data_IF_923999872242
#
_entry.id   IF_923999872242
#
_cell.length_a   1.000
_cell.length_b   1.000
_cell.length_c   1.000
_cell.angle_alpha   90.00
_cell.angle_beta   90.00
_cell.angle_gamma   90.00
#
_symmetry.space_group_name_H-M   'P 1'
#
loop_
_entity.id
_entity.type
_entity.pdbx_description
1 polymer ?
#
# COMPACT_ATOMS: atom_id res chain seq x y z
N UNK A 1 -36.67 62.78 20.75
CA UNK A 1 -36.56 63.59 19.45
C UNK A 1 -36.33 62.31 18.95
N UNK A 2 -36.88 61.48 18.02
CA UNK A 2 -37.49 61.99 16.93
C UNK A 2 -36.53 61.80 15.77
N UNK A 3 -36.19 61.21 14.83
CA UNK A 3 -36.27 61.38 13.62
C UNK A 3 -36.62 59.82 12.80
N UNK A 4 -37.55 59.44 12.06
CA UNK A 4 -37.48 58.40 10.90
C UNK A 4 -36.95 58.91 9.51
N UNK A 5 -36.50 57.56 8.84
CA UNK A 5 -36.56 57.62 7.35
C UNK A 5 -36.21 56.18 6.81
N UNK A 6 -37.10 55.27 6.39
CA UNK A 6 -37.08 53.72 5.98
C UNK A 6 -37.01 54.38 3.96
N UNK A 7 -36.70 53.17 3.38
CA UNK A 7 -36.58 53.16 1.76
C UNK A 7 -35.75 54.13 0.93
N UNK A 8 -35.38 53.36 -0.10
CA UNK A 8 -35.87 53.20 -1.26
C UNK A 8 -35.42 51.38 -2.08
N UNK A 9 -35.97 51.31 -2.83
CA UNK A 9 -35.45 49.62 -3.23
C UNK A 9 -35.64 50.08 -4.94
N UNK A 10 -34.45 49.40 -5.27
CA UNK A 10 -34.65 49.26 -7.02
C UNK A 10 -33.34 47.94 -6.79
N UNK A 11 -33.57 46.88 -7.36
CA UNK A 11 -33.75 45.88 -8.33
C UNK A 11 -33.72 47.29 -9.54
N UNK A 12 -32.62 46.54 -10.71
CA UNK A 12 -32.59 45.91 -11.88
C UNK A 12 -31.50 44.92 -11.97
N UNK A 13 -32.33 43.80 -11.98
CA UNK A 13 -31.91 42.76 -13.34
C UNK A 13 -31.12 41.89 -14.11
N UNK A 14 -31.67 41.30 -14.65
CA UNK A 14 -30.68 39.79 -15.39
C UNK A 14 -28.90 40.03 -15.87
N UNK A 15 -28.45 39.07 -14.94
CA UNK A 15 -27.97 38.20 -16.06
C UNK A 15 -27.82 36.76 -15.48
N UNK A 16 -29.10 36.16 -16.17
CA UNK A 16 -29.00 34.01 -15.64
C UNK A 16 -28.25 33.71 -16.65
N UNK A 17 -26.37 33.18 -16.53
CA UNK A 17 -25.63 32.69 -17.33
C UNK A 17 -25.97 30.94 -16.69
N UNK A 18 -27.35 30.10 -16.86
CA UNK A 18 -27.90 29.05 -16.60
C UNK A 18 -26.68 28.05 -17.50
N UNK A 19 -25.59 28.10 -17.17
CA UNK A 19 -24.08 26.64 -17.25
C UNK A 19 -25.20 25.31 -16.59
N UNK A 20 -25.49 24.47 -17.58
CA UNK A 20 -26.12 22.96 -17.11
C UNK A 20 -24.54 22.88 -16.44
N UNK A 21 -24.24 22.67 -15.48
CA UNK A 21 -23.05 21.95 -14.98
C UNK A 21 -23.78 20.20 -14.94
N UNK A 22 -23.25 19.68 -15.53
CA UNK A 22 -23.45 18.23 -15.00
C UNK A 22 -22.82 18.49 -13.73
N UNK A 23 -23.95 18.12 -12.99
CA UNK A 23 -23.03 17.64 -11.64
C UNK A 23 -22.52 16.58 -11.79
N UNK A 24 -21.32 16.10 -11.84
CA UNK A 24 -20.82 14.92 -11.64
C UNK A 24 -20.94 14.82 -9.87
N UNK A 25 -21.50 14.15 -9.32
CA UNK A 25 -21.34 13.74 -7.87
C UNK A 25 -19.64 13.67 -7.40
N UNK A 26 -19.50 14.27 -6.33
CA UNK A 26 -18.24 14.46 -5.61
C UNK A 26 -17.44 13.15 -5.17
N UNK A 27 -17.29 12.10 -6.30
CA UNK A 27 -16.35 10.94 -5.80
C UNK A 27 -15.33 11.44 -5.19
N UNK A 28 -14.85 11.62 -4.05
CA UNK A 28 -14.25 11.96 -3.33
C UNK A 28 -12.54 10.99 -4.45
N UNK A 29 -11.84 12.06 -4.61
CA UNK A 29 -10.72 11.81 -5.44
C UNK A 29 -9.63 11.43 -4.24
N UNK A 30 -9.58 9.87 -3.48
CA UNK A 30 -8.79 9.58 -2.65
C UNK A 30 -7.33 10.26 -2.85
N UNK A 31 -6.64 11.30 -1.98
CA UNK A 31 -5.79 11.86 -2.21
C UNK A 31 -4.41 10.87 -2.18
N UNK A 32 -4.66 9.73 -1.64
CA UNK A 32 -3.78 8.61 -1.88
C UNK A 32 -4.01 7.12 -2.39
N UNK A 33 -3.41 6.65 -3.05
CA UNK A 33 -3.55 5.53 -3.46
C UNK A 33 -4.31 4.09 -2.35
N UNK A 34 -5.20 3.32 -2.90
CA UNK A 34 -5.76 2.82 -1.88
C UNK A 34 -5.74 0.86 -2.40
N UNK A 35 -5.14 0.36 -1.92
CA UNK A 35 -5.00 -1.21 -2.06
C UNK A 35 -6.50 -1.87 -1.87
N UNK A 36 -7.20 -2.94 -2.59
CA UNK A 36 -8.28 -3.61 -2.51
C UNK A 36 -7.92 -4.45 -1.22
N UNK A 37 -8.86 -4.49 -0.14
CA UNK A 37 -8.72 -5.26 0.83
C UNK A 37 -8.82 -6.61 0.74
N UNK A 38 -8.07 -7.47 1.05
CA UNK A 38 -7.61 -8.40 0.96
C UNK A 38 -5.70 -9.08 1.61
N UNK A 39 -5.12 -10.32 0.76
CA UNK A 39 -4.11 -10.53 0.98
C UNK A 39 -3.58 -10.37 -0.57
N UNK A 40 -1.98 -9.51 -0.36
CA UNK A 40 -1.33 -9.09 -1.32
C UNK A 40 -0.28 -9.77 -1.21
N UNK A 41 0.44 -10.52 -2.31
CA UNK A 41 1.82 -10.78 -2.41
C UNK A 41 2.45 -10.06 -3.06
N UNK A 42 3.73 -9.43 -2.09
CA UNK A 42 4.67 -8.65 -2.54
C UNK A 42 6.12 -8.87 -2.96
N UNK A 43 6.49 -8.21 -4.25
CA UNK A 43 8.11 -9.01 -4.67
C UNK A 43 8.91 -7.31 -4.67
N UNK A 44 9.48 -7.25 -3.98
CA UNK A 44 10.99 -6.60 -4.05
C UNK A 44 12.05 -6.94 -5.17
N UNK A 45 12.23 -6.22 -6.54
CA UNK A 45 13.18 -6.63 -7.45
C UNK A 45 14.36 -7.25 -7.08
N UNK A 46 15.36 -6.37 -6.08
CA UNK A 46 16.51 -6.95 -5.52
C UNK A 46 16.31 -8.05 -4.32
N UNK A 47 14.80 -8.22 -3.74
CA UNK A 47 14.97 -9.39 -3.25
C UNK A 47 14.72 -10.80 -4.30
N UNK A 48 13.42 -10.61 -5.28
CA UNK A 48 14.03 -11.56 -6.29
C UNK A 48 15.30 -12.01 -6.92
N UNK A 49 16.11 -10.73 -7.16
CA UNK A 49 17.28 -10.96 -8.11
C UNK A 49 18.25 -11.75 -6.75
N UNK A 50 17.80 -11.69 -5.59
CA UNK A 50 18.66 -13.15 -4.44
C UNK A 50 17.72 -14.30 -4.46
N UNK A 51 17.04 -14.61 -4.91
CA UNK A 51 16.21 -15.93 -5.00
C UNK A 51 15.43 -15.71 -3.71
N UNK A 52 14.94 -14.95 -2.78
CA UNK A 52 14.25 -14.44 -1.91
C UNK A 52 12.41 -14.71 -2.08
N UNK A 53 11.99 -15.25 -1.38
CA UNK A 53 10.80 -15.56 -1.56
C UNK A 53 9.89 -14.13 -1.42
N UNK A 54 8.74 -13.88 -2.19
CA UNK A 54 7.60 -12.82 -1.90
C UNK A 54 7.30 -12.80 -0.26
N UNK A 55 6.95 -11.68 0.12
CA UNK A 55 6.52 -11.32 1.29
C UNK A 55 5.06 -11.47 0.92
N UNK A 56 3.93 -11.49 2.13
CA UNK A 56 2.63 -11.67 1.87
C UNK A 56 1.81 -10.61 2.94
N UNK A 57 1.12 -9.34 2.55
CA UNK A 57 0.87 -8.30 3.59
C UNK A 57 -0.90 -8.47 3.23
N UNK A 58 -1.07 -8.26 4.61
CA UNK A 58 -3.00 -8.63 4.91
C UNK A 58 -3.65 -6.75 5.28
N UNK A 59 -3.95 -6.42 3.66
CA UNK A 59 -4.86 -5.31 3.75
C UNK A 59 -6.05 -5.10 4.27
N UNK A 60 -6.64 -4.13 5.16
CA UNK A 60 -7.60 -4.02 5.63
C UNK A 60 -8.21 -2.52 6.03
N UNK A 61 -8.87 -2.72 7.03
CA UNK A 61 -9.11 -0.71 8.00
C UNK A 61 -8.03 -0.43 7.79
N UNK A 62 -7.95 0.61 7.60
CA UNK A 62 -6.87 1.57 8.04
C UNK A 62 -5.02 1.25 7.66
N UNK A 63 -5.10 -0.01 6.89
CA UNK A 63 -3.40 -0.24 6.19
C UNK A 63 -3.29 0.96 5.38
N UNK A 64 -3.75 1.62 4.47
CA UNK A 64 -3.42 2.35 3.78
C UNK A 64 -4.35 3.55 3.74
N UNK A 65 -3.74 4.72 4.15
CA UNK A 65 -4.20 6.15 4.68
C UNK A 65 -3.63 7.17 4.04
N UNK A 66 -3.87 8.38 3.96
CA UNK A 66 -2.92 9.57 3.70
C UNK A 66 -1.48 9.45 4.18
N UNK A 67 -1.19 8.83 5.85
CA UNK A 67 0.36 8.76 6.32
C UNK A 67 0.66 7.04 5.52
N UNK A 68 0.07 6.46 5.02
CA UNK A 68 0.95 5.34 5.15
C UNK A 68 1.60 5.49 3.57
N UNK A 69 2.58 4.76 3.25
CA UNK A 69 3.51 4.75 1.83
C UNK A 69 3.39 3.49 1.24
N UNK A 70 2.45 2.68 0.85
CA UNK A 70 2.01 1.89 0.24
C UNK A 70 3.47 1.03 0.39
N UNK A 71 4.54 0.44 0.95
CA UNK A 71 5.50 -0.46 1.84
C UNK A 71 6.87 0.41 0.79
N UNK A 72 6.40 1.86 0.33
CA UNK A 72 7.71 2.32 0.35
C UNK A 72 8.40 2.47 1.73
N UNK A 73 9.39 1.71 2.08
CA UNK A 73 10.19 2.16 2.69
C UNK A 73 11.10 3.37 2.89
N UNK A 74 10.57 4.04 4.17
CA UNK A 74 11.29 5.23 4.45
C UNK A 74 13.61 4.30 4.87
N UNK A 75 14.31 5.00 4.28
CA UNK A 75 15.70 4.53 4.96
C UNK A 75 15.67 4.11 6.62
N UNK A 76 16.03 3.21 7.17
CA UNK A 76 15.71 2.58 8.42
C UNK A 76 16.80 3.04 9.10
N UNK A 77 17.08 4.26 8.74
CA UNK A 77 18.30 5.19 9.98
C UNK A 77 17.59 6.70 9.36
N UNK A 78 17.41 6.99 10.97
CA UNK A 78 17.47 8.91 11.14
C UNK A 78 15.94 8.56 11.16
N UNK A 79 15.78 10.94 10.99
CA UNK A 79 14.40 11.37 11.07
C UNK A 79 14.10 11.36 9.00
N UNK A 80 12.83 10.52 8.84
CA UNK A 80 12.24 10.58 8.04
C UNK A 80 11.21 11.44 7.32
N UNK A 81 11.14 12.42 6.68
CA UNK A 81 10.10 13.22 6.58
C UNK A 81 9.69 12.38 4.79
N UNK A 82 8.22 11.93 4.70
CA UNK A 82 7.64 11.64 3.73
C UNK A 82 6.52 12.81 3.56
N UNK A 83 6.81 12.91 2.03
CA UNK A 83 5.64 14.13 1.22
C UNK A 83 4.30 12.60 1.24
N UNK A 84 3.23 13.66 1.08
CA UNK A 84 2.00 12.72 0.52
C UNK A 84 2.17 12.58 -0.61
N UNK A 85 1.15 11.63 -1.26
CA UNK A 85 0.94 10.93 -2.49
C UNK A 85 0.05 12.15 -3.16
N UNK A 86 0.72 12.61 -4.64
CA UNK A 86 0.36 13.30 -5.19
C UNK A 86 -0.39 12.65 -6.89
N UNK A 87 -1.24 12.90 -7.16
CA UNK A 87 -1.67 12.19 -8.38
C UNK A 87 -1.56 13.05 -9.47
N UNK A 88 -0.86 12.51 -10.59
CA UNK A 88 0.09 12.79 -11.69
C UNK A 88 -0.80 12.27 -12.92
N UNK A 89 -2.01 12.21 -13.65
CA UNK A 89 -2.63 11.72 -14.51
C UNK A 89 -3.08 9.94 -14.00
N UNK A 90 -2.74 9.40 -14.13
CA UNK A 90 -3.24 7.94 -13.55
C UNK A 90 -2.00 7.15 -12.53
N UNK A 91 -1.28 7.76 -12.46
CA UNK A 91 -0.46 7.65 -11.18
C UNK A 91 0.28 8.21 -10.20
N UNK A 92 0.66 7.86 -9.14
CA UNK A 92 0.76 8.46 -7.99
C UNK A 92 1.95 8.75 -7.33
N UNK A 93 2.68 9.93 -7.69
CA UNK A 93 4.05 10.23 -7.59
C UNK A 93 4.51 10.75 -5.76
N UNK A 94 5.25 10.27 -4.73
CA UNK A 94 5.41 10.68 -3.44
C UNK A 94 6.98 10.92 -3.46
N UNK A 95 7.42 11.62 -2.71
CA UNK A 95 9.01 11.78 -2.50
C UNK A 95 9.60 12.12 -0.69
N UNK A 96 10.40 11.55 -0.66
CA UNK A 96 10.68 11.31 0.99
C UNK A 96 12.39 11.76 1.09
N UNK A 97 12.65 12.51 2.02
CA UNK A 97 13.75 13.01 2.56
C UNK A 97 13.93 12.42 4.14
N UNK A 98 15.03 11.71 3.78
CA UNK A 98 15.58 10.94 5.14
C UNK A 98 17.13 11.55 5.57
N UNK A 99 17.33 12.16 6.86
CA UNK A 99 18.67 12.70 7.35
C UNK A 99 19.50 11.23 7.80
N UNK A 100 20.01 10.60 7.24
CA UNK A 100 21.02 9.48 7.71
C UNK A 100 22.33 9.64 8.25
N UNK A 101 22.57 9.65 9.42
CA UNK A 101 23.63 10.32 10.05
C UNK A 101 25.08 11.21 9.49
N UNK A 102 25.46 11.29 8.12
CA UNK A 102 26.49 11.85 7.24
C UNK A 102 25.76 12.21 6.21
N UNK A 103 24.72 11.94 5.44
CA UNK A 103 23.61 11.84 4.29
C UNK A 103 22.67 12.18 4.09
N UNK A 104 21.90 12.75 3.57
CA UNK A 104 20.71 13.27 2.77
C UNK A 104 20.10 12.08 2.03
N UNK A 105 19.21 11.44 1.96
CA UNK A 105 18.70 10.35 1.83
C UNK A 105 17.39 11.32 0.96
N UNK A 106 17.35 11.53 -0.61
CA UNK A 106 16.53 11.77 -1.31
C UNK A 106 15.79 10.54 -1.73
N UNK A 107 14.37 10.27 -1.96
CA UNK A 107 13.93 9.36 -2.76
C UNK A 107 12.48 9.73 -3.83
N UNK A 108 12.29 9.44 -4.71
CA UNK A 108 11.37 9.66 -5.56
C UNK A 108 10.34 8.49 -6.05
N UNK A 109 9.31 8.38 -5.47
CA UNK A 109 8.59 6.83 -6.00
C UNK A 109 7.43 7.01 -7.16
N UNK A 110 7.13 6.52 -7.90
CA UNK A 110 6.23 6.47 -8.67
C UNK A 110 5.34 5.30 -8.53
N UNK A 111 3.97 5.34 -7.96
CA UNK A 111 3.11 4.34 -7.82
C UNK A 111 2.17 4.00 -9.04
N UNK A 112 1.82 3.09 -9.60
CA UNK A 112 1.49 2.69 -10.97
C UNK A 112 0.19 1.25 -11.04
N UNK A 113 -0.90 1.35 -11.62
CA UNK A 113 -1.71 0.30 -11.31
C UNK A 113 -3.08 0.39 -11.23
N UNK A 114 -4.40 -0.50 -10.92
CA UNK A 114 -5.27 -0.05 -10.55
C UNK A 114 -5.55 -0.58 -8.93
N UNK A 115 -4.47 -0.96 -8.38
CA UNK A 115 -4.60 -1.34 -7.03
C UNK A 115 -5.79 -1.96 -6.37
N UNK A 116 -6.39 -2.82 -7.07
CA UNK A 116 -7.30 -3.63 -7.54
C UNK A 116 -7.08 -5.15 -7.82
N UNK A 117 -6.54 -5.10 -8.53
CA UNK A 117 -5.35 -6.64 -8.97
C UNK A 117 -3.78 -6.46 -8.81
N UNK A 118 -3.62 -5.39 -9.42
CA UNK A 118 -1.60 -5.17 -9.30
C UNK A 118 -1.58 -3.59 -8.94
N UNK A 119 -0.49 -4.01 -8.73
CA UNK A 119 0.47 -2.17 -8.62
C UNK A 119 1.73 -2.69 -8.94
N UNK A 120 2.58 -1.28 -9.50
CA UNK A 120 3.94 -1.28 -9.95
C UNK A 120 4.78 0.26 -8.85
N UNK A 121 4.99 -0.17 -8.00
CA UNK A 121 6.50 1.63 -7.53
C UNK A 121 7.47 1.42 -7.96
N UNK A 122 7.62 1.87 -8.61
CA UNK A 122 9.17 2.43 -9.02
C UNK A 122 9.80 3.51 -8.28
N UNK A 123 11.11 3.48 -7.19
CA UNK A 123 11.67 3.76 -6.30
C UNK A 123 13.24 4.88 -6.66
N UNK A 124 13.76 6.17 -7.44
CA UNK A 124 15.12 6.73 -7.49
C UNK A 124 15.31 7.16 -6.21
N UNK A 125 16.56 6.55 -5.43
CA UNK A 125 17.05 7.35 -4.42
C UNK A 125 18.58 7.84 -4.57
N UNK A 126 18.82 9.11 -4.20
CA UNK A 126 19.88 9.50 -3.88
C UNK A 126 20.53 9.65 -2.97
N UNK A 127 21.77 10.17 -2.59
CA UNK A 127 22.47 10.10 -2.02
C UNK A 127 23.33 11.57 -1.71
N UNK A 128 23.60 12.05 -0.76
CA UNK A 128 24.11 13.30 -0.47
C UNK A 128 24.52 13.60 0.97
N UNK A 129 26.39 13.48 1.30
CA UNK A 129 27.08 13.38 0.23
C UNK A 129 26.86 11.48 -0.09
N UNK A 130 27.35 11.08 -1.03
CA UNK A 130 27.53 9.61 -1.44
C UNK A 130 28.02 8.73 -0.78
N UNK A 131 27.48 7.25 -0.74
CA UNK A 131 27.81 6.41 0.41
C UNK A 131 29.58 6.46 0.60
N UNK A 132 29.95 5.50 1.50
CA UNK A 132 31.07 4.93 1.26
C UNK A 132 31.94 4.15 0.44
N UNK A 133 31.31 3.88 -0.63
CA UNK A 133 31.10 2.59 -1.38
C UNK A 133 31.23 3.22 -2.73
N UNK A 134 30.97 4.86 -2.86
CA UNK A 134 30.57 5.94 -3.90
C UNK A 134 29.54 6.18 -4.63
N UNK A 135 28.45 5.10 -4.00
CA UNK A 135 27.05 4.69 -4.59
C UNK A 135 26.23 6.03 -4.34
N UNK A 136 26.45 6.56 -5.20
CA UNK A 136 25.51 8.03 -5.74
C UNK A 136 23.44 7.83 -5.87
N UNK A 137 23.21 6.83 -6.26
CA UNK A 137 22.08 6.86 -6.79
C UNK A 137 21.58 5.08 -6.43
N UNK A 138 20.34 5.00 -6.40
CA UNK A 138 19.47 3.03 -6.47
C UNK A 138 18.44 3.51 -7.28
N UNK A 139 18.38 2.25 -7.72
CA UNK A 139 17.13 2.07 -8.23
C UNK A 139 16.14 0.65 -7.71
N UNK A 140 14.63 0.95 -7.03
CA UNK A 140 14.08 -0.01 -6.54
C UNK A 140 12.75 0.20 -7.01
N UNK A 141 12.35 -1.53 -7.13
CA UNK A 141 11.30 -1.94 -7.81
C UNK A 141 10.33 -2.71 -6.91
N UNK A 142 9.17 -2.28 -6.22
CA UNK A 142 8.31 -3.34 -5.91
C UNK A 142 6.99 -3.66 -6.80
N UNK A 143 6.23 -4.68 -6.83
CA UNK A 143 5.53 -5.05 -7.32
C UNK A 143 4.50 -6.14 -6.57
N UNK A 144 3.29 -5.48 -6.48
CA UNK A 144 2.22 -6.23 -5.59
C UNK A 144 0.87 -7.21 -6.00
N UNK A 145 0.34 -8.12 -6.67
CA UNK A 145 -0.38 -9.11 -6.62
C UNK A 145 -1.42 -9.00 -5.64
N UNK A 146 -3.00 -8.93 -5.86
CA UNK A 146 -3.78 -9.27 -5.26
C UNK A 146 -3.91 -11.14 -5.47
N UNK A 147 -3.97 -11.66 -4.18
CA UNK A 147 -4.31 -13.22 -4.14
C UNK A 147 -5.63 -13.57 -3.59
N UNK A 148 -6.66 -12.66 -3.00
CA UNK A 148 -7.98 -13.14 -2.54
C UNK A 148 -7.79 -12.54 -1.29
N UNK A 149 -8.87 -13.26 -0.10
CA UNK A 149 -8.90 -12.45 1.27
C UNK A 149 -7.79 -12.91 1.76
N UNK A 150 -7.41 -12.11 3.07
CA UNK A 150 -6.16 -12.73 3.87
C UNK A 150 -6.73 -14.06 4.87
N UNK A 151 -5.78 -14.39 5.19
CA UNK A 151 -5.55 -16.23 5.80
C UNK A 151 -6.37 -15.85 6.36
N UNK A 152 -6.84 -17.24 7.20
CA UNK A 152 -7.59 -17.29 8.42
C UNK A 152 -6.60 -17.07 9.74
N UNK A 153 -6.73 -16.04 10.78
CA UNK A 153 -5.92 -15.94 11.84
C UNK A 153 -5.14 -14.33 11.29
N UNK A 154 -5.04 -13.99 10.17
CA UNK A 154 -4.43 -12.46 9.99
C UNK A 154 -5.25 -11.57 10.18
N UNK A 155 -5.11 -10.69 11.19
CA UNK A 155 -5.19 -8.92 11.25
C UNK A 155 -4.63 -8.02 10.16
N UNK A 156 -5.60 -7.42 9.86
CA UNK A 156 -5.34 -6.29 9.06
C UNK A 156 -3.97 -5.36 9.27
N UNK A 157 -2.95 -4.99 8.34
CA UNK A 157 -1.73 -4.60 8.54
C UNK A 157 -0.56 -6.19 8.93
N UNK A 158 -1.21 -7.37 9.01
CA UNK A 158 0.25 -8.48 9.31
C UNK A 158 0.39 -8.63 7.44
N UNK A 159 2.22 -8.58 8.37
CA UNK A 159 3.03 -8.70 6.78
C UNK A 159 3.73 -9.94 7.26
N UNK A 160 3.47 -11.13 6.90
CA UNK A 160 4.37 -12.51 6.31
C UNK A 160 5.86 -11.84 5.87
N UNK A 161 6.56 -12.60 6.62
CA UNK A 161 8.21 -12.82 6.07
C UNK A 161 8.17 -13.60 6.03
N UNK A 162 8.44 -14.86 4.44
CA UNK A 162 8.84 -16.12 4.77
C UNK A 162 9.87 -16.53 5.79
N UNK A 163 10.00 -17.47 6.64
CA UNK A 163 11.21 -17.74 7.40
C UNK A 163 11.89 -16.87 8.62
N UNK A 164 10.77 -15.88 8.76
CA UNK A 164 10.98 -14.52 9.99
C UNK A 164 10.19 -14.36 10.62
N UNK A 165 8.77 -14.91 9.92
CA UNK A 165 7.46 -14.41 11.26
C UNK A 165 6.74 -13.96 10.33
N UNK A 166 5.53 -12.77 11.38
CA UNK A 166 4.93 -11.60 10.58
C UNK A 166 5.01 -10.56 11.92
N UNK A 167 5.48 -9.72 10.90
CA UNK A 167 5.46 -8.49 11.52
C UNK A 167 3.56 -7.85 11.35
N UNK A 168 3.28 -6.99 12.04
CA UNK A 168 2.17 -6.08 11.73
C UNK A 168 2.43 -4.59 11.74
N UNK A 169 2.12 -4.11 10.59
CA UNK A 169 3.14 -2.53 10.68
C UNK A 169 2.14 -1.83 11.14
N UNK A 170 0.75 -2.09 12.08
CA UNK A 170 -0.12 -0.81 12.56
C UNK A 170 0.21 -1.03 14.10
N UNK A 171 0.88 -2.55 14.41
CA UNK A 171 1.16 -2.14 16.02
C UNK A 171 2.71 -2.27 16.50
N UNK A 172 3.72 -2.92 15.31
CA UNK A 172 4.83 -3.57 15.65
C UNK A 172 4.89 -4.77 16.05
N UNK A 173 3.75 -4.96 16.54
CA UNK A 173 4.10 -6.54 17.10
C UNK A 173 4.70 -7.46 15.89
N UNK A 174 5.29 -8.80 16.51
CA UNK A 174 6.00 -9.94 16.12
C UNK A 174 5.62 -10.71 16.62
N UNK A 175 5.41 -12.13 15.46
CA UNK A 175 4.88 -13.39 15.83
C UNK A 175 5.88 -14.38 14.85
N UNK A 176 5.54 -15.41 15.73
CA UNK A 176 6.27 -16.70 14.80
C UNK A 176 5.40 -16.75 13.65
N UNK A 177 5.75 -17.38 12.30
CA UNK A 177 5.23 -17.52 10.74
C UNK A 177 4.09 -18.18 11.08
N UNK A 178 2.96 -18.39 10.97
CA UNK A 178 1.56 -19.75 10.93
C UNK A 178 2.35 -20.65 9.97
N UNK A 179 2.25 -21.66 10.95
CA UNK A 179 2.48 -23.25 10.31
C UNK A 179 1.94 -23.60 8.78
N UNK A 180 2.50 -23.75 7.69
CA UNK A 180 1.89 -24.39 6.53
C UNK A 180 1.07 -25.15 6.65
N UNK A 181 -0.11 -25.10 6.25
CA UNK A 181 -1.48 -25.91 6.76
C UNK A 181 -0.85 -27.60 6.39
N UNK A 182 -0.79 -27.76 7.65
CA UNK A 182 -0.36 -29.54 7.34
C UNK A 182 -1.33 -30.43 6.86
N UNK A 183 -0.92 -30.85 5.29
CA UNK A 183 -1.52 -31.81 4.59
C UNK A 183 -2.06 -32.80 5.26
N UNK A 184 -3.22 -32.44 5.97
CA UNK A 184 -3.95 -34.09 6.67
C UNK A 184 -3.71 -34.81 5.85
N UNK A 185 -3.40 -36.26 6.12
CA UNK A 185 -3.52 -37.42 5.48
C UNK A 185 -4.73 -37.76 5.76
N UNK A 186 -5.81 -37.03 5.11
CA UNK A 186 -6.63 -37.96 4.99
C UNK A 186 -6.68 -38.67 3.83
N UNK A 187 -7.20 -40.37 4.16
CA UNK A 187 -7.56 -41.18 3.06
C UNK A 187 -6.88 -42.35 2.64
N UNK A 188 -5.62 -42.89 3.39
CA UNK A 188 -5.43 -44.47 3.29
C UNK A 188 -6.76 -44.91 3.85
N UNK A 189 -7.83 -44.90 3.99
CA UNK A 189 -8.81 -46.25 3.97
C UNK A 189 -8.11 -47.46 3.66
N UNK A 190 -7.56 -48.09 4.96
CA UNK A 190 -7.54 -49.41 4.71
C UNK A 190 -8.62 -50.43 4.44
N UNK A 191 -8.43 -50.90 3.04
CA UNK A 191 -9.16 -51.97 2.19
C UNK A 191 -8.72 -53.31 2.66
N UNK A 192 -10.15 -53.58 4.01
CA UNK A 192 -10.68 -54.75 4.27
C UNK A 192 -9.88 -56.03 3.51
N UNK A 193 -9.28 -56.34 3.80
CA UNK A 193 -8.47 -57.34 2.67
C UNK A 193 -9.20 -59.08 2.89
N UNK A 194 -10.65 -59.54 2.93
CA UNK A 194 -11.23 -60.19 2.98
C UNK A 194 -11.90 -60.48 1.95
N UNK A 195 -11.26 -61.08 0.78
CA UNK A 195 -11.17 -61.99 -0.07
C UNK A 195 -10.62 -63.87 0.14
N UNK A 196 -11.65 -64.46 -0.15
CA UNK A 196 -12.04 -65.61 -0.63
C UNK A 196 -10.89 -66.60 0.10
N UNK A 197 -10.79 -67.11 0.40
CA UNK A 197 -9.81 -68.79 0.30
C UNK A 197 -11.36 -69.80 -0.92
N UNK A 198 -10.52 -70.12 -2.04
CA UNK A 198 -11.42 -71.21 -2.81
C UNK A 198 -11.23 -72.38 -1.85
N UNK A 199 -12.40 -73.58 -1.97
CA UNK A 199 -12.24 -74.65 -1.43
C UNK A 199 -10.90 -75.86 -1.96
#
# INVERSE_FOLDING_TARGET
MLLLAQRERSQDLESTVITPETSRPPGFALDFPRRKPGLWEIRNAASENLGMPPTRFCVGEETDTARHHLDRVAGDKGSCTIGPFKRVGITWVAESVCKESRSVVVSQSVASGDFQTQYRIDTLVYYSPPLANNKREDKEAVVGRYLGACAPGQRPGDLVVPGMGVLNMSDGSLQPEPAPPSRTQDGVSAQDNRRARPR
#
